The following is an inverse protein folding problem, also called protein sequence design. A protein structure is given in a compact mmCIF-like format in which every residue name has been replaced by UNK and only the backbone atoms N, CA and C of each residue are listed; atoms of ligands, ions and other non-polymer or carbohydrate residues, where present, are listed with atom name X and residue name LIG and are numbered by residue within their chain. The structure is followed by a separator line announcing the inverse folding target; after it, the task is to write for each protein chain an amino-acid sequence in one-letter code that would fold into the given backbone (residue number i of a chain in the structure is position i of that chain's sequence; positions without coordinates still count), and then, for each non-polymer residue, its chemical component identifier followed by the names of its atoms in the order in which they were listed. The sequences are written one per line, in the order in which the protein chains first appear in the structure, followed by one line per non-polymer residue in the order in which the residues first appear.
data_IF_656004963265
#
_entry.id   IF_656004963265
#
_cell.length_a   1.000
_cell.length_b   1.000
_cell.length_c   1.000
_cell.angle_alpha   90.00
_cell.angle_beta   90.00
_cell.angle_gamma   90.00
#
_symmetry.space_group_name_H-M   'P 1'
#
loop_
_entity.id
_entity.type
_entity.pdbx_description
1 polymer ?
#
# COMPACT_ATOMS: atom_id res chain seq x y z
N UNK A 1 37.05 -8.50 -23.97
CA UNK A 1 35.78 -8.41 -23.58
C UNK A 1 35.67 -7.72 -22.31
N UNK A 2 35.01 -6.42 -22.23
CA UNK A 2 35.15 -6.07 -20.93
C UNK A 2 33.85 -6.69 -20.22
N UNK A 3 34.58 -6.99 -18.98
CA UNK A 3 33.10 -7.61 -17.81
C UNK A 3 32.67 -6.22 -17.46
N UNK A 4 31.36 -6.30 -18.10
CA UNK A 4 30.27 -5.25 -16.94
C UNK A 4 30.24 -5.51 -15.71
N UNK A 5 31.20 -4.74 -14.77
CA UNK A 5 30.66 -5.01 -13.27
C UNK A 5 29.40 -4.59 -13.11
N UNK A 6 28.32 -5.73 -12.63
CA UNK A 6 27.34 -5.41 -11.77
C UNK A 6 27.43 -5.40 -10.13
N UNK A 7 28.01 -4.24 -9.94
CA UNK A 7 27.92 -3.55 -8.40
C UNK A 7 26.62 -2.96 -8.55
N UNK A 8 25.99 -3.74 -7.68
CA UNK A 8 24.05 -2.89 -7.47
C UNK A 8 24.53 -1.05 -7.38
N UNK A 9 24.21 -0.58 -8.01
CA UNK A 9 23.82 0.63 -8.08
C UNK A 9 23.41 1.16 -6.48
N UNK A 10 23.51 1.84 -5.66
CA UNK A 10 22.87 2.24 -4.20
C UNK A 10 21.41 2.88 -4.87
N UNK A 11 20.13 1.84 -4.93
CA UNK A 11 18.95 2.53 -5.65
C UNK A 11 18.80 3.81 -4.98
N UNK A 12 17.90 5.12 -5.17
CA UNK A 12 17.91 6.14 -5.04
C UNK A 12 16.77 6.69 -3.97
N UNK A 13 16.06 5.71 -3.80
CA UNK A 13 14.87 5.31 -2.69
C UNK A 13 15.93 4.75 -1.47
N UNK A 14 16.33 4.15 -1.17
CA UNK A 14 17.61 4.07 -0.05
C UNK A 14 18.37 4.92 0.16
N UNK A 15 19.05 5.66 -0.34
CA UNK A 15 19.18 7.37 -0.36
C UNK A 15 18.09 8.48 0.56
N UNK A 16 17.24 8.13 -0.29
CA UNK A 16 15.62 9.26 0.09
C UNK A 16 15.25 8.39 1.34
N UNK A 17 15.15 7.35 1.99
CA UNK A 17 14.66 7.01 3.19
C UNK A 17 15.87 6.85 4.05
N UNK A 18 16.99 6.99 4.15
CA UNK A 18 18.35 7.24 4.98
C UNK A 18 18.50 8.64 5.45
N UNK A 19 17.82 9.72 4.49
CA UNK A 19 17.83 10.76 4.09
C UNK A 19 16.76 11.34 5.30
N UNK A 20 15.66 10.64 5.00
CA UNK A 20 14.36 10.94 6.10
C UNK A 20 14.93 10.44 7.04
N UNK A 21 15.45 9.46 7.51
CA UNK A 21 15.33 8.93 8.80
C UNK A 21 15.97 9.61 9.64
N UNK A 22 17.78 10.41 8.83
CA UNK A 22 18.02 10.97 9.42
C UNK A 22 17.99 12.54 10.04
N UNK A 23 16.59 13.05 9.52
CA UNK A 23 16.11 13.97 9.66
C UNK A 23 15.28 13.74 11.21
N UNK A 24 14.35 12.38 11.28
CA UNK A 24 13.73 12.54 12.50
C UNK A 24 14.31 11.81 13.21
N UNK A 25 14.78 10.90 13.20
CA UNK A 25 16.02 10.19 14.47
C UNK A 25 16.06 10.43 15.48
N UNK A 26 16.15 11.88 15.74
CA UNK A 26 16.55 12.92 16.87
C UNK A 26 15.06 13.45 17.49
N UNK A 27 13.87 12.89 17.01
CA UNK A 27 13.14 13.41 17.45
C UNK A 27 11.98 12.95 18.58
N UNK A 28 12.17 13.56 20.03
CA UNK A 28 11.85 13.02 21.02
C UNK A 28 10.27 12.56 20.66
N UNK A 29 10.13 11.31 21.47
CA UNK A 29 8.41 10.97 21.81
C UNK A 29 8.17 12.46 22.94
N UNK A 30 6.82 13.27 22.60
CA UNK A 30 6.09 13.31 24.02
C UNK A 30 5.47 13.00 24.82
N UNK A 31 5.93 13.76 26.20
CA UNK A 31 5.00 13.21 27.28
C UNK A 31 3.76 13.78 27.03
N UNK A 32 2.64 12.66 28.00
CA UNK A 32 1.36 13.78 27.74
C UNK A 32 0.82 15.24 28.67
N UNK A 33 2.09 15.69 29.08
CA UNK A 33 1.92 17.02 29.73
C UNK A 33 2.36 17.94 28.39
N UNK A 34 3.44 17.47 27.64
CA UNK A 34 3.77 18.48 26.29
C UNK A 34 2.55 17.66 25.15
N UNK A 35 1.96 16.74 25.36
CA UNK A 35 1.00 16.85 24.46
C UNK A 35 -0.21 17.63 24.57
N UNK A 36 -0.68 18.22 25.71
CA UNK A 36 -1.66 18.52 26.32
C UNK A 36 -1.33 19.90 25.65
N UNK A 37 -0.09 20.82 26.27
CA UNK A 37 0.32 21.96 25.82
C UNK A 37 0.35 22.40 25.18
N UNK A 38 0.87 21.01 23.63
CA UNK A 38 1.09 21.75 22.14
C UNK A 38 -0.16 21.77 21.46
N UNK A 39 -1.10 20.58 22.23
CA UNK A 39 -2.42 20.91 21.71
C UNK A 39 -3.50 22.15 21.76
N UNK A 40 -3.31 22.44 23.11
CA UNK A 40 -3.56 24.02 23.19
C UNK A 40 -3.28 24.65 22.50
N UNK A 41 -2.29 25.14 22.49
CA UNK A 41 -1.38 25.81 21.64
C UNK A 41 -1.66 25.89 20.47
N UNK A 42 -1.68 24.53 19.39
CA UNK A 42 -2.38 24.59 18.20
C UNK A 42 -4.01 24.78 17.77
N UNK A 43 -4.64 24.97 19.35
CA UNK A 43 -5.94 25.02 18.92
C UNK A 43 -6.39 26.70 18.98
N UNK A 44 -5.19 27.14 19.42
CA UNK A 44 -5.08 28.69 19.76
C UNK A 44 -4.95 29.43 18.33
N UNK A 45 -4.15 28.18 17.45
CA UNK A 45 -3.94 28.83 16.32
C UNK A 45 -2.22 28.64 16.00
N UNK A 46 -0.99 28.40 16.83
CA UNK A 46 0.07 28.31 16.96
C UNK A 46 0.56 27.16 16.01
N UNK A 47 1.28 27.67 14.61
CA UNK A 47 2.15 26.77 13.72
C UNK A 47 3.26 26.45 14.30
N UNK A 48 3.48 26.60 14.86
CA UNK A 48 4.84 25.74 15.59
C UNK A 48 4.77 24.87 16.57
N UNK A 49 3.64 24.97 17.30
CA UNK A 49 3.03 23.92 18.04
C UNK A 49 2.96 22.20 17.44
N UNK A 50 1.84 22.80 15.95
CA UNK A 50 1.54 22.19 15.24
C UNK A 50 2.87 21.70 14.57
N UNK A 51 3.72 21.91 13.71
CA UNK A 51 4.57 21.32 13.50
C UNK A 51 5.43 20.10 14.78
N UNK A 52 5.81 20.91 15.50
CA UNK A 52 6.25 19.61 17.08
C UNK A 52 5.81 18.61 16.88
N UNK A 53 3.76 18.97 16.90
CA UNK A 53 3.46 17.48 16.77
C UNK A 53 3.67 16.51 15.93
N UNK A 54 3.08 17.44 14.67
CA UNK A 54 4.10 16.17 13.03
C UNK A 54 5.58 15.73 13.67
N UNK A 55 6.59 16.41 14.27
CA UNK A 55 7.56 16.22 14.09
C UNK A 55 7.85 14.75 14.84
N UNK A 56 7.02 15.18 16.13
CA UNK A 56 7.59 13.98 17.42
C UNK A 56 6.57 12.76 17.40
N UNK A 57 5.63 12.75 16.15
CA UNK A 57 5.26 11.70 15.65
C UNK A 57 5.44 11.06 14.49
N UNK A 58 6.37 11.30 13.38
CA UNK A 58 6.86 11.09 12.30
C UNK A 58 7.27 9.24 12.25
N UNK A 59 8.35 9.37 13.54
CA UNK A 59 8.96 7.86 13.75
C UNK A 59 8.31 6.87 14.18
N UNK A 60 6.81 7.19 14.58
CA UNK A 60 6.07 6.21 14.98
C UNK A 60 5.37 5.82 13.45
N UNK A 61 4.59 6.68 12.39
CA UNK A 61 4.43 6.58 11.36
C UNK A 61 5.51 5.21 10.86
N UNK A 62 6.66 5.48 10.66
CA UNK A 62 7.61 4.91 9.77
C UNK A 62 7.36 3.09 10.32
N UNK A 63 7.58 3.46 11.83
CA UNK A 63 6.97 1.84 12.27
C UNK A 63 5.59 1.17 12.14
N UNK A 64 4.72 1.59 11.67
CA UNK A 64 3.69 1.46 11.45
C UNK A 64 3.52 1.31 10.41
N UNK A 65 4.27 2.05 9.27
CA UNK A 65 4.45 1.79 8.00
C UNK A 65 5.15 0.42 7.48
N UNK A 66 6.25 0.36 8.14
CA UNK A 66 7.12 -1.47 8.44
C UNK A 66 6.62 -2.48 8.69
N UNK A 67 5.00 -2.32 9.36
CA UNK A 67 4.42 -3.67 9.33
C UNK A 67 3.37 -4.07 7.94
N UNK A 68 4.14 -2.88 7.15
CA UNK A 68 2.98 -3.14 5.67
C UNK A 68 3.99 -3.90 4.70
N UNK A 69 5.48 -2.98 5.25
CA UNK A 69 6.14 -3.50 4.26
C UNK A 69 7.56 -3.41 4.74
N UNK A 70 7.93 -4.46 5.17
CA UNK A 70 9.63 -4.81 5.82
C UNK A 70 10.75 -4.75 4.87
N UNK A 71 10.32 -4.47 3.48
CA UNK A 71 11.18 -3.97 2.52
C UNK A 71 11.68 -2.34 2.66
N UNK A 72 12.82 -2.01 2.67
CA UNK A 72 12.90 -0.96 2.17
C UNK A 72 13.24 -0.78 0.63
N UNK A 73 12.80 0.21 0.26
CA UNK A 73 11.93 0.77 -1.15
C UNK A 73 11.04 2.07 -0.96
N UNK A 74 10.73 2.09 -2.50
CA UNK A 74 10.06 3.13 -3.05
C UNK A 74 8.50 3.04 -2.27
N UNK A 75 8.17 2.01 -2.20
CA UNK A 75 6.78 1.11 -1.65
C UNK A 75 6.57 1.97 -0.08
N UNK A 76 7.45 1.56 0.46
CA UNK A 76 7.91 1.90 1.66
C UNK A 76 7.67 3.40 1.95
N UNK A 77 8.43 4.34 0.75
CA UNK A 77 8.31 5.37 1.16
C UNK A 77 6.74 5.80 0.96
N UNK A 78 6.17 5.82 -0.46
CA UNK A 78 4.48 6.07 -0.54
C UNK A 78 3.81 6.00 0.62
N UNK A 79 4.19 4.43 1.47
CA UNK A 79 2.84 4.50 2.70
C UNK A 79 3.27 5.01 3.80
N UNK A 80 4.68 5.81 4.21
CA UNK A 80 5.06 6.18 4.89
C UNK A 80 4.44 7.83 4.62
N UNK A 81 4.27 7.92 3.38
CA UNK A 81 3.85 9.50 3.22
C UNK A 81 2.17 9.66 3.13
N UNK A 82 1.42 8.37 3.09
CA UNK A 82 0.06 8.00 3.31
C UNK A 82 -0.20 8.58 4.67
N UNK A 83 0.47 7.66 5.41
CA UNK A 83 1.01 7.20 6.91
C UNK A 83 1.15 8.52 7.32
N UNK A 84 1.73 9.36 7.41
CA UNK A 84 1.75 10.94 7.59
C UNK A 84 0.36 11.83 7.36
N UNK A 85 -0.13 11.84 6.16
CA UNK A 85 -1.92 12.35 6.02
C UNK A 85 -2.45 11.79 6.85
N UNK A 86 -2.08 10.46 7.16
CA UNK A 86 -3.14 9.76 8.20
C UNK A 86 -3.44 10.81 9.88
N UNK A 87 -1.41 11.13 10.09
CA UNK A 87 -0.98 11.59 11.05
C UNK A 87 -1.53 13.04 11.49
N UNK A 88 -1.65 13.49 10.30
CA UNK A 88 -2.04 15.10 10.10
C UNK A 88 -3.70 14.97 10.18
N UNK A 89 -4.37 13.89 9.99
CA UNK A 89 -5.96 13.88 9.68
C UNK A 89 -6.24 13.85 11.27
N UNK A 90 -5.51 12.96 12.20
CA UNK A 90 -5.88 12.37 13.68
C UNK A 90 -5.41 13.58 14.36
N UNK A 91 -4.38 14.58 14.00
CA UNK A 91 -4.25 16.21 14.48
C UNK A 91 -5.24 16.81 15.20
N UNK A 92 -5.77 16.82 13.57
CA UNK A 92 -6.80 18.03 13.67
C UNK A 92 -8.39 17.68 14.15
N UNK A 93 -8.43 16.11 14.24
CA UNK A 93 -9.35 15.50 14.89
C UNK A 93 -9.55 15.05 16.80
N UNK A 94 -7.76 15.28 16.84
CA UNK A 94 -8.03 14.58 18.02
C UNK A 94 -8.17 15.63 19.88
N UNK A 95 -8.77 14.63 20.72
CA UNK A 95 -9.50 15.96 21.93
C UNK A 95 -8.81 15.63 22.96
N UNK A 96 -7.97 16.37 23.33
CA UNK A 96 -7.11 16.24 24.37
C UNK A 96 -7.36 16.03 25.97
N UNK A 97 -9.14 16.20 25.66
CA UNK A 97 -9.85 16.79 27.23
C UNK A 97 -9.90 15.23 27.19
N UNK A 98 -10.23 14.29 26.46
CA UNK A 98 -10.42 12.73 26.61
C UNK A 98 -9.51 11.94 27.76
N UNK A 99 -8.37 12.11 27.64
CA UNK A 99 -7.16 11.62 28.82
C UNK A 99 -6.66 10.87 27.95
N UNK A 100 -6.56 10.21 26.66
CA UNK A 100 -5.96 9.50 26.20
C UNK A 100 -4.73 9.88 25.57
N UNK A 101 -3.30 9.20 25.61
CA UNK A 101 -2.29 9.60 24.68
C UNK A 101 -3.00 9.73 23.30
N UNK A 102 -2.10 11.03 22.62
CA UNK A 102 -2.64 11.18 21.38
C UNK A 102 -1.99 9.66 20.33
N UNK A 103 -1.33 8.92 20.50
CA UNK A 103 -0.75 7.63 19.91
C UNK A 103 -1.73 6.62 19.78
N UNK A 104 -2.47 6.77 20.83
CA UNK A 104 -3.68 5.52 20.97
C UNK A 104 -4.81 5.82 20.09
N UNK A 105 -4.64 7.35 19.72
CA UNK A 105 -5.52 7.67 18.73
C UNK A 105 -5.59 7.92 17.18
N UNK A 106 -4.10 8.16 16.92
CA UNK A 106 -3.54 8.52 16.07
C UNK A 106 -3.35 7.02 14.94
N UNK A 107 -3.46 5.98 15.80
CA UNK A 107 -2.62 4.80 15.16
C UNK A 107 -3.80 4.26 14.23
N UNK A 108 -5.09 4.61 14.33
CA UNK A 108 -6.17 3.93 13.77
C UNK A 108 -6.25 4.57 12.36
N UNK A 109 -5.94 5.94 12.43
CA UNK A 109 -5.59 7.06 11.24
C UNK A 109 -5.00 6.67 10.13
N UNK A 110 -3.42 6.09 11.05
CA UNK A 110 -2.23 6.20 10.10
C UNK A 110 -2.59 4.64 10.03
N UNK A 111 -2.77 3.32 10.06
CA UNK A 111 -3.12 2.80 9.72
C UNK A 111 -4.35 2.40 8.77
N UNK A 112 -5.16 3.27 8.72
CA UNK A 112 -6.54 3.30 7.65
C UNK A 112 -6.08 3.82 6.75
N UNK A 113 -5.46 4.45 6.76
CA UNK A 113 -4.43 5.52 5.69
C UNK A 113 -3.41 4.66 5.11
N UNK A 114 -2.45 3.57 5.49
CA UNK A 114 -1.53 2.99 4.77
C UNK A 114 -2.04 1.83 3.92
N UNK A 115 -3.40 1.40 4.77
CA UNK A 115 -4.61 0.54 4.29
C UNK A 115 -5.04 0.39 2.80
N UNK A 116 -5.76 1.62 3.21
CA UNK A 116 -6.04 2.32 1.25
C UNK A 116 -5.37 2.33 0.69
N UNK A 117 -3.70 2.61 0.86
CA UNK A 117 -2.64 3.39 -0.26
C UNK A 117 -2.13 1.97 -0.57
N UNK A 118 -1.64 1.01 0.29
CA UNK A 118 -1.02 -0.71 -0.19
C UNK A 118 -1.28 -1.26 -1.51
N UNK A 119 -2.69 -1.39 -1.56
CA UNK A 119 -3.04 -2.04 -2.52
C UNK A 119 -2.77 -1.14 -4.07
N UNK A 120 -3.03 0.13 -3.76
CA UNK A 120 -2.43 1.11 -5.19
C UNK A 120 -1.37 1.15 -5.47
N UNK A 121 -0.29 1.39 -4.48
CA UNK A 121 0.92 1.23 -4.79
C UNK A 121 1.54 -0.01 -5.73
N UNK A 122 1.11 -1.11 -5.37
CA UNK A 122 1.62 -2.26 -5.70
C UNK A 122 1.13 -2.65 -7.16
N UNK A 123 0.10 -1.64 -7.15
CA UNK A 123 -0.28 -2.06 -8.85
C UNK A 123 -0.20 -1.00 -9.93
N UNK A 124 0.13 -1.25 -11.17
CA UNK A 124 0.53 -0.56 -12.08
C UNK A 124 -1.19 0.05 -12.77
N UNK A 125 -2.29 -0.87 -12.54
CA UNK A 125 -3.59 -0.53 -12.92
C UNK A 125 -4.55 -0.08 -11.67
N UNK A 126 -5.06 0.68 -11.51
CA UNK A 126 -5.92 1.22 -10.32
C UNK A 126 -7.33 0.23 -10.21
N UNK A 127 -7.44 -0.71 -9.38
CA UNK A 127 -8.14 -1.34 -8.88
C UNK A 127 -9.41 -0.89 -7.56
N UNK A 128 -10.54 -0.85 -8.04
CA UNK A 128 -11.51 -0.76 -7.10
C UNK A 128 -11.27 -1.18 -5.79
N UNK A 129 -11.70 -0.40 -4.73
CA UNK A 129 -11.70 -0.89 -3.52
C UNK A 129 -12.44 -2.39 -2.91
N UNK A 130 -13.73 -1.50 -3.43
CA UNK A 130 -14.59 -2.91 -3.53
C UNK A 130 -14.00 -4.46 -3.45
N UNK A 131 -13.50 -4.97 -4.80
CA UNK A 131 -13.12 -5.90 -5.29
C UNK A 131 -11.66 -6.28 -4.59
N UNK A 132 -10.67 -5.52 -4.17
CA UNK A 132 -9.58 -5.78 -3.14
C UNK A 132 -10.10 -6.44 -1.78
N UNK A 133 -11.30 -5.69 -1.71
CA UNK A 133 -11.93 -6.21 0.10
C UNK A 133 -12.66 -7.74 -0.22
N UNK A 134 -13.08 -7.71 -1.43
CA UNK A 134 -14.12 -8.94 -1.66
C UNK A 134 -12.94 -10.02 -2.00
N UNK A 135 -11.85 -9.49 -2.67
CA UNK A 135 -10.97 -10.33 -2.78
C UNK A 135 -9.79 -11.54 -1.14
N UNK A 136 -9.63 -10.22 -0.33
CA UNK A 136 -9.78 -10.84 0.94
C UNK A 136 -10.28 -11.25 1.27
N UNK A 137 -12.16 -11.13 1.43
CA UNK A 137 -12.60 -11.94 1.86
C UNK A 137 -12.96 -13.68 1.42
N UNK A 138 -12.95 -13.73 -0.09
CA UNK A 138 -12.45 -14.84 -0.81
C UNK A 138 -11.34 -15.35 -0.44
N UNK A 139 -10.40 -15.11 -0.48
CA UNK A 139 -9.08 -15.73 0.09
C UNK A 139 -8.98 -16.20 1.68
N UNK A 140 -9.86 -15.63 2.67
CA UNK A 140 -9.59 -15.67 4.07
C UNK A 140 -10.75 -17.14 3.98
N UNK A 141 -11.99 -16.70 3.44
CA UNK A 141 -13.12 -17.88 3.30
C UNK A 141 -12.23 -19.23 3.09
N UNK A 142 -11.65 -19.17 2.09
CA UNK A 142 -11.28 -20.48 0.92
C UNK A 142 -10.08 -21.03 1.95
N UNK A 143 -9.50 -20.25 2.64
CA UNK A 143 -8.70 -20.64 3.76
C UNK A 143 -9.10 -21.27 4.77
N UNK A 144 -10.22 -20.93 5.57
CA UNK A 144 -10.94 -21.48 6.45
C UNK A 144 -11.92 -23.00 5.82
N UNK A 145 -12.50 -22.71 4.94
CA UNK A 145 -13.27 -23.87 4.28
C UNK A 145 -11.94 -24.66 3.83
N UNK A 146 -11.12 -24.91 3.07
CA UNK A 146 -9.79 -25.45 3.08
C UNK A 146 -9.47 -26.51 4.33
N UNK A 147 -8.78 -25.55 5.43
CA UNK A 147 -9.05 -26.50 6.76
C UNK A 147 -9.94 -26.98 6.97
N UNK A 148 -11.08 -26.89 7.03
CA UNK A 148 -12.30 -27.63 7.20
C UNK A 148 -12.47 -28.73 6.70
N UNK A 149 -12.07 -28.99 4.97
CA UNK A 149 -12.17 -30.43 5.05
C UNK A 149 -11.19 -30.70 4.35
N UNK A 150 -9.97 -30.73 4.62
CA UNK A 150 -8.56 -31.08 4.52
C UNK A 150 -8.37 -30.95 3.22
N UNK A 151 -9.07 -30.52 2.26
CA UNK A 151 -8.06 -30.41 1.09
C UNK A 151 -8.76 -28.80 0.04
N UNK A 152 -8.53 -28.67 -0.93
CA UNK A 152 -8.47 -27.14 -1.67
C UNK A 152 -10.71 -27.06 -1.53
N UNK A 153 -10.75 -25.76 -1.00
CA UNK A 153 -12.53 -25.21 -1.49
C UNK A 153 -12.17 -25.02 -2.99
N UNK A 154 -13.38 -25.37 -3.24
CA UNK A 154 -13.70 -25.42 -4.46
C UNK A 154 -14.25 -23.90 -4.86
N UNK A 155 -14.46 -23.37 -5.73
CA UNK A 155 -15.27 -22.09 -6.40
C UNK A 155 -16.62 -21.82 -5.74
N UNK A 156 -17.58 -23.29 -6.25
CA UNK A 156 -19.08 -23.19 -5.53
C UNK A 156 -19.08 -23.30 -4.27
N UNK A 157 -18.12 -23.75 -3.64
CA UNK A 157 -18.09 -23.84 -2.03
C UNK A 157 -18.11 -22.56 -1.57
N UNK A 158 -17.13 -21.64 -2.32
CA UNK A 158 -16.52 -20.46 -1.58
C UNK A 158 -17.71 -19.21 -1.93
N UNK A 159 -18.30 -20.03 -2.85
CA UNK A 159 -19.41 -19.04 -3.59
C UNK A 159 -20.61 -18.85 -2.57
N UNK A 160 -21.02 -20.30 -1.78
CA UNK A 160 -21.89 -20.73 -0.71
C UNK A 160 -21.70 -20.18 0.15
N UNK A 161 -20.49 -19.53 0.30
CA UNK A 161 -20.69 -19.47 2.21
C UNK A 161 -20.47 -17.62 1.86
N UNK A 162 -19.65 -17.39 0.99
CA UNK A 162 -19.61 -15.93 1.20
C UNK A 162 -21.08 -14.86 0.25
N UNK A 163 -21.95 -15.76 -0.12
CA UNK A 163 -23.14 -15.30 -0.86
C UNK A 163 -22.89 -14.47 -1.56
N UNK A 164 -21.71 -14.06 -2.63
CA UNK A 164 -21.42 -13.55 -3.55
C UNK A 164 -21.69 -14.05 -4.97
N UNK A 165 -22.36 -13.28 -5.94
CA UNK A 165 -22.75 -13.02 -6.98
C UNK A 165 -21.19 -14.08 -7.85
N UNK A 166 -21.21 -14.98 -8.76
CA UNK A 166 -19.98 -15.66 -9.52
C UNK A 166 -19.62 -14.41 -10.67
N UNK A 167 -19.97 -13.58 -10.65
CA UNK A 167 -19.44 -12.33 -11.87
C UNK A 167 -18.84 -11.59 -10.73
N UNK A 168 -19.06 -11.17 -9.25
CA UNK A 168 -18.35 -10.59 -8.55
C UNK A 168 -17.02 -11.48 -7.82
N UNK A 169 -17.38 -12.36 -7.66
CA UNK A 169 -16.26 -13.69 -6.98
C UNK A 169 -14.98 -13.70 -8.36
N UNK A 170 -15.71 -13.88 -9.81
CA UNK A 170 -14.75 -13.60 -10.50
C UNK A 170 -13.66 -12.57 -10.67
N UNK A 171 -14.55 -11.68 -10.53
CA UNK A 171 -13.94 -9.85 -10.71
C UNK A 171 -12.93 -10.19 -9.20
N UNK A 172 -13.11 -10.31 -7.84
CA UNK A 172 -12.62 -10.46 -6.80
C UNK A 172 -11.24 -10.99 -7.08
N UNK A 173 -11.25 -12.30 -8.03
CA UNK A 173 -10.21 -13.33 -8.31
C UNK A 173 -8.91 -13.05 -8.96
N UNK A 174 -9.79 -11.53 -10.02
CA UNK A 174 -9.22 -11.06 -11.14
C UNK A 174 -8.07 -9.86 -9.83
N UNK A 175 -8.68 -9.53 -9.26
CA UNK A 175 -8.50 -8.37 -8.35
C UNK A 175 -7.03 -9.02 -7.88
N UNK A 176 -7.07 -10.21 -7.24
CA UNK A 176 -6.23 -11.14 -6.63
C UNK A 176 -4.36 -11.14 -7.75
N UNK A 177 -4.82 -10.62 -9.08
CA UNK A 177 -3.95 -11.19 -10.22
C UNK A 177 -2.49 -9.97 -9.74
N UNK A 178 -1.13 -11.01 -9.74
CA UNK A 178 -0.40 -9.79 -9.94
C UNK A 178 -0.07 -9.00 -11.51
N UNK A 179 0.15 -7.71 -11.43
CA UNK A 179 0.43 -7.18 -13.09
C UNK A 179 1.91 -8.19 -13.27
N UNK A 180 2.17 -8.84 -14.76
CA UNK A 180 3.10 -8.98 -15.47
C UNK A 180 3.77 -7.95 -16.01
N UNK A 181 4.95 -7.87 -16.33
CA UNK A 181 5.78 -6.64 -17.48
C UNK A 181 5.80 -7.66 -18.07
N UNK A 182 5.47 -6.89 -19.52
CA UNK A 182 5.72 -7.36 -21.11
C UNK A 182 6.50 -7.67 -21.67
N UNK A 183 7.91 -6.90 -20.77
CA UNK A 183 9.24 -7.38 -21.33
C UNK A 183 9.46 -8.63 -20.41
N UNK A 184 9.14 -9.24 -19.68
CA UNK A 184 9.21 -10.53 -18.86
C UNK A 184 9.49 -11.49 -19.94
N UNK A 185 10.50 -12.36 -19.85
CA UNK A 185 10.80 -13.54 -20.51
C UNK A 185 9.05 -14.50 -20.57
N UNK A 186 9.06 -14.98 -22.17
CA UNK A 186 7.73 -15.94 -21.80
C UNK A 186 8.28 -17.51 -21.03
N UNK A 187 9.63 -17.62 -21.72
CA UNK A 187 9.95 -19.04 -20.73
C UNK A 187 11.81 -18.56 -20.30
N UNK A 188 12.18 -18.91 -19.01
CA UNK A 188 12.92 -18.93 -18.29
C UNK A 188 14.63 -19.13 -19.51
N UNK A 189 14.38 -20.16 -20.73
CA UNK A 189 15.43 -20.38 -21.08
C UNK A 189 15.56 -19.44 -23.09
N UNK A 190 14.48 -18.55 -22.99
CA UNK A 190 13.98 -17.59 -24.49
C UNK A 190 14.11 -16.50 -23.91
N UNK A 191 14.96 -15.49 -24.72
CA UNK A 191 14.86 -13.98 -24.44
C UNK A 191 13.67 -13.30 -25.11
N UNK A 192 12.61 -14.35 -25.60
CA UNK A 192 11.74 -14.07 -26.22
C UNK A 192 10.42 -12.89 -25.02
N UNK A 193 10.53 -11.89 -25.41
CA UNK A 193 9.57 -11.19 -24.29
C UNK A 193 8.06 -11.17 -24.25
N UNK A 194 7.12 -10.84 -23.58
CA UNK A 194 6.34 -11.78 -23.16
C UNK A 194 5.09 -10.31 -24.50
N UNK A 195 5.42 -9.56 -24.53
CA UNK A 195 4.41 -8.81 -25.71
C UNK A 195 4.90 -9.08 -27.02
N UNK A 196 6.02 -9.90 -27.39
CA UNK A 196 5.99 -10.81 -28.62
C UNK A 196 5.41 -11.77 -28.65
N UNK A 197 4.84 -12.28 -27.32
CA UNK A 197 3.40 -13.56 -27.69
C UNK A 197 2.42 -12.98 -27.83
N UNK A 198 1.99 -12.21 -27.62
CA UNK A 198 0.61 -11.53 -27.34
C UNK A 198 0.07 -11.21 -28.86
N UNK A 199 -0.93 -11.88 -29.34
CA UNK A 199 -1.64 -11.42 -30.72
C UNK A 199 -2.32 -10.06 -31.11
N UNK A 200 -1.31 -9.65 -31.94
CA UNK A 200 -1.99 -8.22 -32.26
C UNK A 200 -3.51 -8.09 -33.02
N UNK A 201 -4.07 -7.36 -32.33
CA UNK A 201 -5.70 -6.94 -33.13
C UNK A 201 -5.91 -6.62 -34.30
N UNK A 202 -5.65 -6.65 -35.28
CA UNK A 202 -5.54 -6.01 -36.65
C UNK A 202 -6.84 -5.33 -37.21
N UNK A 203 -7.88 -5.82 -36.55
CA UNK A 203 -8.82 -5.36 -37.00
C UNK A 203 -9.62 -3.82 -36.94
N UNK A 204 -8.72 -3.20 -36.46
CA UNK A 204 -8.34 -1.83 -36.66
C UNK A 204 -7.80 -1.05 -37.72
N UNK A 205 -6.66 -1.60 -38.45
CA UNK A 205 -5.95 -0.93 -39.37
C UNK A 205 -6.71 -1.34 -40.32
N UNK A 206 -7.62 -3.06 -40.51
CA UNK A 206 -8.07 -3.63 -41.94
C UNK A 206 -9.51 -2.50 -42.15
N UNK A 207 -9.69 -2.01 -41.37
CA UNK A 207 -11.56 -1.53 -41.34
C UNK A 207 -10.71 0.29 -42.23
N UNK A 208 -9.31 0.64 -42.18
CA UNK A 208 -8.93 2.14 -42.19
C UNK A 208 -8.31 1.90 -43.95
N UNK A 209 -8.08 0.67 -44.22
CA UNK A 209 -7.76 0.57 -45.41
C UNK A 209 -8.68 0.45 -46.42
N UNK A 210 -9.81 -0.47 -46.06
CA UNK A 210 -11.20 -0.65 -46.83
C UNK A 210 -11.65 0.58 -47.24
N UNK A 211 -12.00 1.45 -46.02
CA UNK A 211 -12.46 3.13 -46.37
C UNK A 211 -11.84 3.56 -47.22
N UNK A 212 -10.80 3.51 -48.12
CA UNK A 212 -9.87 4.27 -48.78
C UNK A 212 -10.27 3.49 -50.20
#
# INVERSE_FOLDING_TARGET
MPTIDKSPTPSADKDCLDLYWREIKDNKPLSREEECDLFSRFRAGDRAAYEQLIQANLRFVVRVAREYCPEDGPLLMDLIAEGNMGLLHAIDRYDETRGFKFITYAVWWIRQAILKAAPRARRAAKVPMSHVNDMHTVEKEMAVLSQRLGRAATFAEVAAVTEMSPERMVNALAAGKQDMSLDAPVFEDEDQPLYAALPIDDTGFRALEEER
#
